data_IF_288553158227
#
_entry.id   IF_288553158227
#
_cell.length_a   1.000
_cell.length_b   1.000
_cell.length_c   1.000
_cell.angle_alpha   90.00
_cell.angle_beta   90.00
_cell.angle_gamma   90.00
#
_symmetry.space_group_name_H-M   'P 1'
#
loop_
_entity.id
_entity.type
_entity.pdbx_description
1 polymer ?
#
# COMPACT_ATOMS: atom_id res chain seq x y z
N UNK A 1 13.93 -13.12 -8.29
CA UNK A 1 13.86 -12.02 -7.66
C UNK A 1 12.29 -12.15 -7.30
N UNK A 2 11.84 -12.55 -6.55
CA UNK A 2 10.20 -12.60 -6.09
C UNK A 2 10.13 -11.26 -5.87
N UNK A 3 9.06 -10.38 -6.87
CA UNK A 3 8.68 -9.56 -6.94
C UNK A 3 7.61 -8.50 -6.11
N UNK A 4 7.56 -7.69 -5.83
CA UNK A 4 6.14 -7.47 -5.03
C UNK A 4 4.76 -7.89 -5.31
N UNK A 5 4.16 -8.45 -4.35
CA UNK A 5 3.13 -9.34 -4.53
C UNK A 5 1.76 -8.64 -3.94
N UNK A 6 1.57 -7.68 -2.82
CA UNK A 6 0.45 -7.24 -2.96
C UNK A 6 0.99 -5.52 -2.07
N UNK A 7 0.04 -5.31 -2.16
CA UNK A 7 -0.05 -3.65 -1.69
C UNK A 7 -0.89 -2.92 -0.48
N UNK A 8 -0.82 -2.65 0.46
CA UNK A 8 -1.75 -1.93 2.16
C UNK A 8 -1.49 -0.78 2.13
N UNK A 9 -2.17 0.10 2.45
CA UNK A 9 -2.75 1.08 2.64
C UNK A 9 -2.72 1.26 3.98
N UNK A 10 -1.72 2.10 5.28
CA UNK A 10 -1.96 1.70 6.59
C UNK A 10 -1.56 3.12 7.16
N UNK A 11 -1.94 3.50 8.23
CA UNK A 11 -1.72 4.58 9.11
C UNK A 11 -1.13 3.90 10.34
N UNK A 12 0.41 4.74 10.79
CA UNK A 12 0.89 4.43 11.79
C UNK A 12 -0.17 5.34 13.00
N UNK A 13 -0.26 4.91 14.31
CA UNK A 13 -0.96 5.94 15.23
C UNK A 13 -0.03 7.42 15.40
N UNK A 14 0.66 7.22 15.04
CA UNK A 14 2.14 8.42 15.86
C UNK A 14 2.10 9.38 14.74
N UNK A 15 1.80 8.92 13.07
CA UNK A 15 1.93 9.63 12.09
C UNK A 15 0.97 9.96 11.97
N UNK A 16 1.12 11.58 11.07
CA UNK A 16 0.03 12.32 10.63
C UNK A 16 -0.67 11.60 8.86
N UNK A 17 0.45 11.32 8.21
CA UNK A 17 0.67 10.30 6.98
C UNK A 17 0.22 9.23 6.49
N UNK A 18 -0.07 8.50 5.17
CA UNK A 18 -0.16 7.35 5.24
C UNK A 18 1.15 6.50 4.70
N UNK A 19 1.20 5.31 4.16
CA UNK A 19 2.01 4.70 4.07
C UNK A 19 1.48 3.40 3.28
N UNK A 20 2.31 3.60 1.94
CA UNK A 20 2.21 2.68 0.95
C UNK A 20 2.71 1.60 1.34
N UNK A 21 2.55 0.03 1.46
CA UNK A 21 3.42 -0.72 1.80
C UNK A 21 3.32 -1.69 0.45
N UNK A 22 4.87 -2.11 0.19
CA UNK A 22 4.93 -2.87 -0.66
C UNK A 22 5.19 -4.33 -0.34
N UNK A 23 4.57 -5.34 -0.38
CA UNK A 23 4.66 -6.72 0.10
C UNK A 23 5.01 -7.65 -0.67
N UNK A 24 6.09 -8.81 -0.14
CA UNK A 24 5.88 -10.06 -0.40
C UNK A 24 5.05 -10.53 -0.91
N UNK A 25 4.58 -11.96 -1.01
CA UNK A 25 3.72 -13.05 -1.44
C UNK A 25 3.24 -13.69 0.00
N UNK A 26 3.97 -13.46 0.85
CA UNK A 26 3.18 -14.08 2.93
C UNK A 26 3.15 -12.20 3.18
N UNK A 27 2.58 -11.65 2.26
CA UNK A 27 2.18 -10.19 3.40
C UNK A 27 3.49 -9.54 4.23
N UNK A 28 4.68 -9.81 3.66
CA UNK A 28 6.34 -9.09 4.68
C UNK A 28 6.30 -7.75 3.57
N UNK A 29 6.40 -6.86 4.85
CA UNK A 29 6.52 -5.46 3.90
C UNK A 29 8.36 -5.32 3.77
N UNK A 30 8.46 -5.62 2.38
CA UNK A 30 9.53 -5.41 1.38
C UNK A 30 9.94 -3.41 1.81
N UNK A 31 9.40 -3.03 1.03
CA UNK A 31 9.26 -1.19 1.32
C UNK A 31 8.02 -0.94 1.55
N UNK A 32 8.36 0.30 1.90
CA UNK A 32 7.26 1.79 1.76
C UNK A 32 7.09 3.41 1.54
N UNK A 33 6.53 3.49 1.04
CA UNK A 33 6.12 4.93 0.76
C UNK A 33 5.72 5.93 1.21
N UNK A 34 5.98 7.11 2.16
CA UNK A 34 5.18 7.99 2.71
C UNK A 34 4.26 9.07 2.10
N UNK A 35 2.86 9.27 2.40
CA UNK A 35 2.04 10.39 1.58
C UNK A 35 1.05 10.76 2.41
N UNK A 36 0.84 12.20 2.11
CA UNK A 36 0.46 12.77 3.04
C UNK A 36 -1.52 12.54 3.26
N UNK A 37 -1.81 12.24 1.41
CA UNK A 37 -3.35 11.72 1.34
C UNK A 37 -3.46 10.30 0.57
N UNK A 38 -4.69 9.46 1.46
CA UNK A 38 -4.90 9.06 0.65
C UNK A 38 -5.09 8.55 -0.80
N UNK A 39 -5.25 9.86 -1.58
CA UNK A 39 -5.39 9.85 -3.16
C UNK A 39 -3.88 10.18 -3.49
N UNK A 40 -3.25 10.41 -3.48
CA UNK A 40 -1.37 10.48 -3.70
C UNK A 40 -0.90 8.79 -3.39
N UNK A 41 -1.05 8.08 -2.53
CA UNK A 41 -1.00 6.81 -2.26
C UNK A 41 -1.05 5.99 -3.64
N UNK A 42 -2.53 6.03 -3.81
CA UNK A 42 -3.77 5.57 -5.10
C UNK A 42 -2.66 5.55 -6.48
N UNK A 43 -2.72 7.09 -6.58
CA UNK A 43 -2.01 7.65 -7.51
C UNK A 43 -0.36 7.29 -8.02
N UNK A 44 0.32 7.13 -6.72
CA UNK A 44 1.39 6.18 -6.95
C UNK A 44 1.36 4.94 -7.21
N UNK A 45 0.79 4.23 -6.59
CA UNK A 45 0.28 2.41 -6.60
C UNK A 45 -0.34 2.55 -8.37
N UNK A 46 -1.12 3.33 -8.81
CA UNK A 46 -1.55 3.18 -9.96
C UNK A 46 -0.29 3.43 -11.57
N UNK A 47 0.31 4.35 -10.87
CA UNK A 47 1.36 4.74 -12.15
C UNK A 47 2.49 3.67 -11.57
N UNK A 48 2.78 2.93 -10.63
CA UNK A 48 4.14 1.81 -11.00
C UNK A 48 3.09 0.13 -11.57
N UNK A 49 2.01 0.06 -10.72
CA UNK A 49 1.09 -1.25 -10.83
C UNK A 49 0.44 -1.25 -12.11
N UNK A 50 0.03 -0.17 -12.80
CA UNK A 50 -1.36 -0.22 -13.37
C UNK A 50 -2.70 -0.06 -12.50
N UNK A 51 -3.78 -0.42 -13.18
CA UNK A 51 -4.91 -0.35 -12.64
C UNK A 51 -5.17 -0.98 -11.15
N UNK A 52 -5.33 -0.49 -9.78
CA UNK A 52 -5.44 -1.31 -8.83
C UNK A 52 -6.46 -0.68 -8.09
N UNK A 53 -7.30 -1.56 -7.14
CA UNK A 53 -8.50 -1.34 -6.41
C UNK A 53 -7.90 -1.67 -4.80
N UNK A 54 -8.13 -0.63 -4.07
CA UNK A 54 -8.29 -1.20 -2.24
C UNK A 54 -9.42 -1.69 -1.78
N UNK A 55 -9.38 -2.54 -1.30
CA UNK A 55 -10.34 -2.83 0.01
C UNK A 55 -9.94 -2.78 0.84
N UNK A 56 -11.43 -2.16 2.07
CA UNK A 56 -10.93 -2.54 3.46
C UNK A 56 -10.31 -3.86 4.00
N UNK A 57 -9.34 -3.56 4.57
CA UNK A 57 -8.92 -5.01 5.17
C UNK A 57 -9.64 -5.99 6.06
N UNK A 58 -11.06 -5.07 6.45
CA UNK A 58 -12.34 -5.48 7.55
C UNK A 58 -13.09 -6.09 7.02
N UNK A 59 -13.31 -6.34 4.62
CA UNK A 59 -13.88 -6.67 4.51
C UNK A 59 -13.67 -7.45 3.46
N UNK A 60 -12.14 -7.85 3.63
CA UNK A 60 -11.80 -9.18 2.89
C UNK A 60 -12.01 -10.41 2.98
N UNK A 61 -12.87 -11.28 2.51
CA UNK A 61 -13.43 -12.17 2.46
C UNK A 61 -12.51 -13.56 3.28
#
# INVERSE_FOLDING_TARGET
MSGFAGLALAKYSADPGLYLFYCDADWNIVTDTYHATMDEAIAQAEFEFGSVAFVDATNAP
#
